data_IF_246814118682
#
_entry.id   IF_246814118682
#
_cell.length_a   1.000
_cell.length_b   1.000
_cell.length_c   1.000
_cell.angle_alpha   90.00
_cell.angle_beta   90.00
_cell.angle_gamma   90.00
#
_symmetry.space_group_name_H-M   'P 1'
#
loop_
_entity.id
_entity.type
_entity.pdbx_description
1 polymer ?
#
# COMPACT_ATOMS: atom_id res chain seq x y z
N UNK A 1 15.54 -23.34 11.41
CA UNK A 1 16.29 -22.70 11.03
C UNK A 1 16.58 -21.41 12.12
N UNK A 2 17.61 -21.29 12.34
CA UNK A 2 18.12 -19.75 12.94
C UNK A 2 18.47 -18.75 11.83
N UNK A 3 17.76 -17.49 12.11
CA UNK A 3 17.93 -16.39 10.98
C UNK A 3 19.29 -16.01 11.26
N UNK A 4 19.58 -15.32 13.09
CA UNK A 4 20.58 -14.40 13.61
C UNK A 4 21.55 -14.97 14.22
N UNK A 5 21.84 -16.43 13.70
CA UNK A 5 22.89 -17.40 13.62
C UNK A 5 24.37 -16.89 12.91
N UNK A 6 25.25 -16.27 13.73
CA UNK A 6 26.65 -15.57 12.49
C UNK A 6 27.13 -16.98 12.15
N UNK A 7 26.85 -16.85 10.60
CA UNK A 7 27.58 -18.03 9.87
C UNK A 7 28.97 -17.64 10.13
N UNK A 8 29.99 -18.63 9.97
CA UNK A 8 31.44 -18.62 9.61
C UNK A 8 31.64 -18.08 8.43
N UNK A 9 31.10 -18.22 7.66
CA UNK A 9 31.14 -17.84 6.32
C UNK A 9 30.80 -16.24 5.76
N UNK A 10 29.87 -15.68 6.39
CA UNK A 10 29.64 -14.05 6.59
C UNK A 10 29.96 -13.67 7.43
N UNK A 11 31.03 -12.45 6.80
CA UNK A 11 31.26 -11.19 7.89
C UNK A 11 30.45 -10.08 8.18
N UNK A 12 30.39 -9.10 9.23
CA UNK A 12 30.08 -8.41 9.72
C UNK A 12 29.77 -7.06 8.34
N UNK A 13 30.48 -6.73 7.56
CA UNK A 13 30.75 -5.96 6.86
C UNK A 13 30.31 -6.59 5.12
N UNK A 14 29.67 -8.04 4.89
CA UNK A 14 28.73 -8.41 4.35
C UNK A 14 27.66 -8.20 4.42
N UNK A 15 26.51 -7.73 5.68
CA UNK A 15 25.23 -7.66 6.16
C UNK A 15 24.94 -6.61 5.66
N UNK A 16 23.89 -7.04 4.92
CA UNK A 16 23.09 -5.85 4.64
C UNK A 16 22.10 -5.21 5.41
N UNK A 17 22.29 -3.78 5.09
CA UNK A 17 21.70 -2.67 6.22
C UNK A 17 20.47 -3.41 6.83
N UNK A 18 19.33 -3.66 6.40
CA UNK A 18 18.24 -4.15 6.87
C UNK A 18 18.46 -5.36 7.67
N UNK A 19 18.94 -6.44 7.40
CA UNK A 19 19.52 -7.35 8.51
C UNK A 19 20.20 -6.67 9.81
N UNK A 20 21.29 -6.00 9.07
CA UNK A 20 21.75 -5.23 10.62
C UNK A 20 21.30 -4.57 11.44
N UNK A 21 19.79 -4.05 11.16
CA UNK A 21 19.25 -3.15 11.70
C UNK A 21 18.21 -3.65 12.11
N UNK A 22 17.91 -5.45 11.62
CA UNK A 22 16.47 -6.08 12.48
C UNK A 22 18.12 -6.90 13.49
N UNK A 23 18.69 -7.42 13.44
CA UNK A 23 20.01 -8.22 14.36
C UNK A 23 20.11 -7.01 15.55
N UNK A 24 20.59 -5.73 15.49
CA UNK A 24 20.99 -5.00 16.03
C UNK A 24 19.77 -4.19 16.68
N UNK A 25 18.90 -3.93 16.55
CA UNK A 25 17.85 -3.38 17.45
C UNK A 25 17.84 -3.82 18.28
N UNK A 26 17.79 -2.68 19.65
CA UNK A 26 17.50 -3.33 21.27
C UNK A 26 16.07 -3.05 21.22
N UNK A 27 15.19 -3.08 20.13
CA UNK A 27 13.84 -2.40 20.39
C UNK A 27 13.24 -3.63 19.55
N UNK A 28 13.84 -4.48 18.39
CA UNK A 28 12.87 -4.95 17.65
C UNK A 28 12.74 -6.10 17.95
N UNK A 29 12.91 -6.29 19.29
CA UNK A 29 12.46 -8.23 19.67
C UNK A 29 11.29 -8.93 19.35
N UNK A 30 10.01 -7.89 18.85
CA UNK A 30 9.08 -8.03 18.34
C UNK A 30 9.01 -8.72 16.99
N UNK A 31 9.75 -8.10 16.42
CA UNK A 31 10.16 -8.20 14.72
C UNK A 31 11.03 -9.65 14.40
N UNK A 32 11.67 -9.36 15.59
CA UNK A 32 13.28 -11.07 15.28
C UNK A 32 11.94 -12.03 15.66
N UNK A 33 11.13 -12.06 16.94
CA UNK A 33 10.09 -13.27 16.65
C UNK A 33 9.32 -13.80 15.62
N UNK A 34 8.28 -12.23 15.12
CA UNK A 34 7.71 -12.65 13.59
C UNK A 34 8.30 -13.21 13.21
N UNK A 35 9.80 -12.50 12.74
CA UNK A 35 10.59 -12.86 11.41
C UNK A 35 10.80 -15.16 11.77
N UNK A 36 11.48 -15.17 12.80
CA UNK A 36 11.58 -16.26 13.42
C UNK A 36 10.23 -17.41 13.25
N UNK A 37 9.51 -16.88 13.32
CA UNK A 37 7.91 -17.60 13.58
C UNK A 37 7.58 -18.12 11.50
N UNK A 38 7.79 -16.55 10.64
CA UNK A 38 7.77 -17.02 9.69
C UNK A 38 8.11 -17.83 8.55
N UNK A 39 9.51 -18.27 9.49
CA UNK A 39 10.47 -19.96 8.98
C UNK A 39 10.56 -21.37 10.02
N UNK A 40 9.37 -21.30 10.78
CA UNK A 40 9.11 -22.35 11.21
C UNK A 40 8.29 -23.77 10.29
N UNK A 41 9.36 -24.59 9.92
CA UNK A 41 9.06 -25.56 9.37
C UNK A 41 9.41 -25.30 8.01
N UNK A 42 9.76 -24.31 7.72
CA UNK A 42 10.46 -23.96 5.93
C UNK A 42 11.50 -24.64 5.88
N UNK A 43 11.91 -25.58 4.83
CA UNK A 43 12.90 -26.16 4.61
C UNK A 43 14.32 -25.57 3.98
N UNK A 44 15.34 -24.86 4.10
CA UNK A 44 16.26 -24.70 3.81
C UNK A 44 17.26 -25.64 2.82
N UNK A 45 16.36 -25.85 1.37
CA UNK A 45 16.63 -26.48 0.64
C UNK A 45 18.13 -26.97 0.16
N UNK A 46 18.53 -25.78 -0.13
CA UNK A 46 20.40 -25.81 -0.58
C UNK A 46 21.38 -24.81 0.57
N UNK A 47 20.92 -24.39 1.68
CA UNK A 47 21.79 -24.91 2.94
C UNK A 47 22.05 -22.96 2.39
N UNK A 48 21.42 -21.91 1.96
CA UNK A 48 21.47 -20.69 1.42
C UNK A 48 20.80 -19.87 1.62
N UNK A 49 19.78 -19.99 2.48
CA UNK A 49 18.95 -18.84 2.90
C UNK A 49 18.95 -17.91 3.93
N UNK A 50 19.77 -18.18 4.53
CA UNK A 50 20.07 -18.19 5.87
C UNK A 50 20.84 -16.66 5.18
N UNK A 51 22.13 -17.28 4.43
CA UNK A 51 23.33 -16.57 4.01
C UNK A 51 22.88 -15.79 2.84
N UNK A 52 21.92 -16.04 2.22
CA UNK A 52 20.99 -14.99 1.31
C UNK A 52 20.38 -13.88 1.84
N UNK A 53 19.54 -14.45 3.16
CA UNK A 53 18.79 -13.21 3.86
C UNK A 53 19.89 -12.50 4.32
N UNK A 54 21.15 -12.48 5.05
CA UNK A 54 22.37 -11.90 5.62
C UNK A 54 22.34 -11.24 4.73
N UNK A 55 23.10 -11.49 3.01
CA UNK A 55 23.61 -10.77 2.23
C UNK A 55 22.81 -9.79 1.19
N UNK A 56 21.96 -9.95 0.66
CA UNK A 56 20.89 -9.77 -0.13
C UNK A 56 19.54 -9.29 0.32
N UNK A 57 18.93 -9.84 1.03
CA UNK A 57 17.60 -9.68 2.12
C UNK A 57 16.04 -9.80 1.54
N UNK A 58 16.00 -8.81 0.34
CA UNK A 58 14.88 -9.14 -0.10
C UNK A 58 14.09 -10.62 -0.57
N UNK A 59 14.86 -10.89 -1.24
CA UNK A 59 14.73 -12.40 -1.64
C UNK A 59 13.98 -13.26 -0.38
N UNK A 60 15.07 -13.65 0.17
CA UNK A 60 14.79 -14.40 1.42
C UNK A 60 13.65 -13.74 2.21
N UNK A 61 13.76 -13.05 2.68
CA UNK A 61 12.59 -12.18 3.15
C UNK A 61 11.13 -11.91 2.54
N UNK A 62 11.43 -12.12 1.50
CA UNK A 62 10.15 -12.17 0.55
C UNK A 62 9.13 -13.98 0.66
N UNK A 63 10.84 -14.72 0.18
CA UNK A 63 10.05 -16.16 0.83
C UNK A 63 9.47 -16.79 2.14
N UNK A 64 10.06 -15.93 3.31
CA UNK A 64 9.70 -16.24 4.22
C UNK A 64 8.25 -15.96 4.53
N UNK A 65 8.38 -14.65 4.03
CA UNK A 65 6.81 -13.86 4.33
C UNK A 65 5.72 -14.74 3.43
N UNK A 66 5.76 -15.11 1.71
CA UNK A 66 5.06 -16.29 1.49
C UNK A 66 4.75 -17.36 2.02
N UNK A 67 5.85 -18.02 2.92
CA UNK A 67 5.46 -19.39 3.51
C UNK A 67 4.64 -18.84 4.40
N UNK A 68 4.94 -17.94 5.27
CA UNK A 68 3.83 -17.70 6.43
C UNK A 68 2.31 -17.58 5.97
N UNK A 69 2.80 -16.97 5.04
CA UNK A 69 1.03 -16.62 4.68
C UNK A 69 0.84 -17.85 3.80
N UNK A 70 1.15 -18.69 3.44
CA UNK A 70 0.70 -20.20 3.10
C UNK A 70 0.26 -20.95 4.44
N UNK A 71 0.87 -20.96 5.10
CA UNK A 71 1.00 -21.65 6.33
C UNK A 71 -0.54 -21.22 7.25
N UNK A 72 -0.71 -19.84 7.28
CA UNK A 72 -1.60 -19.11 7.96
C UNK A 72 -3.09 -19.42 7.09
N UNK A 73 -3.27 -19.48 5.68
CA UNK A 73 -4.07 -20.05 4.70
C UNK A 73 -4.41 -21.50 4.58
N UNK A 74 -3.66 -22.17 5.71
CA UNK A 74 -4.16 -23.51 5.61
C UNK A 74 -3.31 -24.43 4.70
N UNK A 75 -3.01 -24.04 3.78
CA UNK A 75 -2.22 -24.54 2.76
C UNK A 75 -0.91 -25.59 3.08
N UNK A 76 -1.15 -26.74 2.69
CA UNK A 76 -0.42 -27.76 2.90
C UNK A 76 0.99 -27.93 1.67
N UNK A 77 2.33 -27.87 1.79
CA UNK A 77 3.38 -27.74 1.37
C UNK A 77 4.51 -28.89 1.03
N UNK A 78 4.88 -28.73 -0.25
CA UNK A 78 5.72 -29.89 -0.78
C UNK A 78 6.50 -29.90 -0.68
N UNK A 79 7.85 -29.51 0.39
CA UNK A 79 9.24 -29.25 0.39
C UNK A 79 10.15 -29.79 0.23
N UNK A 80 10.24 -30.87 -0.75
CA UNK A 80 10.89 -32.37 -1.09
C UNK A 80 11.71 -31.75 -2.79
N UNK A 81 11.55 -30.88 -3.11
CA UNK A 81 12.08 -30.57 -4.42
C UNK A 81 12.57 -28.77 -4.00
N UNK A 82 13.23 -28.62 -5.22
CA UNK A 82 14.25 -27.18 -5.08
C UNK A 82 13.36 -26.25 -5.58
N UNK A 83 12.35 -26.78 -6.86
CA UNK A 83 11.77 -25.80 -7.80
C UNK A 83 10.65 -26.28 -8.12
N UNK A 84 9.15 -25.63 -8.08
CA UNK A 84 9.62 -24.25 -8.00
C UNK A 84 9.52 -23.74 -6.56
N UNK A 85 9.74 -22.46 -6.17
CA UNK A 85 9.86 -21.98 -4.71
C UNK A 85 9.05 -22.92 -3.88
N UNK A 86 7.53 -22.67 -4.27
CA UNK A 86 6.40 -23.36 -3.70
C UNK A 86 5.66 -23.89 -3.85
N UNK A 87 5.21 -25.62 -3.59
CA UNK A 87 3.95 -26.53 -4.50
C UNK A 87 3.15 -26.69 -3.09
N UNK A 88 2.15 -25.75 -3.51
CA UNK A 88 0.91 -26.33 -2.78
C UNK A 88 0.33 -27.26 -3.23
N UNK A 89 -0.15 -28.15 -2.46
CA UNK A 89 -0.49 -29.69 -2.13
C UNK A 89 -2.31 -30.15 -2.08
N UNK A 90 -2.69 -28.81 -1.31
CA UNK A 90 -4.08 -29.01 -0.17
C UNK A 90 -4.28 -27.92 0.46
N UNK A 91 -5.62 -27.04 0.07
CA UNK A 91 -6.71 -28.00 -0.28
C UNK A 91 -6.52 -27.61 -1.84
N UNK A 92 -6.25 -26.64 -2.51
CA UNK A 92 -5.80 -26.19 -3.93
C UNK A 92 -4.06 -26.80 -4.07
N UNK A 93 -3.93 -27.57 -5.33
CA UNK A 93 -3.08 -27.72 -6.16
C UNK A 93 -2.40 -26.55 -7.05
N UNK A 94 -1.46 -26.12 -6.86
CA UNK A 94 -0.66 -24.94 -7.55
C UNK A 94 0.49 -24.80 -7.19
N UNK A 95 1.56 -24.30 -7.97
CA UNK A 95 3.08 -23.84 -7.82
C UNK A 95 3.09 -22.77 -8.02
N UNK A 96 4.27 -21.77 -7.00
CA UNK A 96 4.37 -20.55 -6.90
C UNK A 96 6.10 -20.38 -7.22
N UNK A 97 6.26 -19.61 -7.77
CA UNK A 97 7.96 -18.90 -8.19
C UNK A 97 8.05 -17.89 -7.40
N UNK A 98 8.73 -17.33 -6.28
CA UNK A 98 9.06 -16.50 -6.04
C UNK A 98 10.22 -15.03 -7.00
N UNK A 99 9.60 -14.08 -7.05
CA UNK A 99 10.81 -12.64 -7.08
C UNK A 99 10.32 -11.78 -6.77
N UNK A 100 11.38 -11.11 -6.81
CA UNK A 100 11.71 -9.56 -6.28
C UNK A 100 11.71 -8.63 -7.50
N UNK A 101 11.40 -7.41 -7.66
CA UNK A 101 11.41 -6.52 -8.96
C UNK A 101 12.42 -5.35 -8.09
N UNK A 102 13.51 -5.83 -7.78
CA UNK A 102 14.54 -4.77 -6.78
C UNK A 102 14.80 -3.12 -7.95
N UNK A 103 15.32 -2.20 -7.27
CA UNK A 103 15.99 -0.73 -8.20
C UNK A 103 16.75 -1.36 -9.43
N UNK A 104 16.95 -0.77 -10.00
CA UNK A 104 17.58 -0.68 -11.31
C UNK A 104 18.97 -0.24 -10.86
N UNK A 105 19.85 -1.21 -11.44
CA UNK A 105 21.63 -1.05 -11.00
C UNK A 105 22.09 0.10 -10.33
N UNK A 106 22.10 1.19 -11.40
CA UNK A 106 21.96 2.72 -11.18
C UNK A 106 21.40 3.11 -11.29
N UNK A 107 20.26 3.10 -10.26
CA UNK A 107 19.06 3.64 -9.33
C UNK A 107 20.05 4.15 -8.25
N UNK A 108 19.29 5.43 -7.57
CA UNK A 108 19.06 5.27 -6.20
C UNK A 108 19.08 4.27 -5.23
N UNK A 109 20.49 4.48 -4.51
CA UNK A 109 20.57 2.80 -3.68
C UNK A 109 19.35 3.64 -2.14
N UNK A 110 18.96 2.28 -1.58
CA UNK A 110 18.39 2.03 -0.65
C UNK A 110 19.03 3.09 0.46
N UNK A 111 20.02 3.25 0.80
CA UNK A 111 21.19 3.59 2.30
C UNK A 111 20.61 5.63 1.68
N UNK A 112 20.00 5.61 0.71
CA UNK A 112 20.04 7.40 0.71
C UNK A 112 18.69 8.03 0.77
N UNK A 113 17.77 6.60 1.51
CA UNK A 113 16.72 7.05 1.73
C UNK A 113 16.43 7.84 3.25
N UNK A 114 15.88 8.94 2.91
CA UNK A 114 16.13 10.05 4.00
C UNK A 114 14.57 10.26 5.11
N UNK A 115 14.11 11.24 5.70
CA UNK A 115 13.06 11.86 6.26
C UNK A 115 12.13 12.21 5.27
N UNK A 116 12.64 12.96 4.00
CA UNK A 116 11.49 13.67 3.24
C UNK A 116 11.04 12.47 2.37
N UNK A 117 11.76 11.20 2.28
CA UNK A 117 11.16 10.06 1.59
C UNK A 117 10.19 9.46 2.69
N UNK A 118 10.54 9.58 3.55
CA UNK A 118 9.10 9.00 4.87
C UNK A 118 7.90 9.73 4.84
N UNK A 119 8.30 11.27 4.68
CA UNK A 119 6.89 12.08 4.96
C UNK A 119 5.87 12.17 3.62
N UNK A 120 7.08 11.82 2.07
CA UNK A 120 6.43 11.64 1.10
C UNK A 120 5.71 10.03 0.68
N UNK A 121 5.80 9.47 1.73
CA UNK A 121 4.97 8.13 1.87
C UNK A 121 3.18 7.74 1.48
N UNK A 122 3.35 9.31 2.01
CA UNK A 122 1.78 9.16 2.58
C UNK A 122 1.20 10.75 1.48
N UNK A 123 1.83 11.41 0.37
CA UNK A 123 1.21 12.16 -0.19
C UNK A 123 0.16 11.46 -1.13
N UNK A 124 -0.52 11.76 -1.74
CA UNK A 124 -2.34 11.18 -2.69
C UNK A 124 -1.25 11.55 -4.03
N UNK A 125 -1.30 10.08 -5.02
CA UNK A 125 -1.14 9.95 -6.39
C UNK A 125 -1.37 11.44 -6.98
N UNK A 126 -2.47 12.01 -6.98
CA UNK A 126 -2.69 13.26 -7.74
C UNK A 126 -1.71 14.73 -7.30
N UNK A 127 -1.19 14.49 -5.66
CA UNK A 127 -0.03 15.60 -5.68
C UNK A 127 1.48 15.13 -5.72
N UNK A 128 1.38 14.09 -6.44
CA UNK A 128 3.09 13.43 -6.39
C UNK A 128 3.54 14.11 -7.19
N UNK A 129 4.64 14.71 -7.19
CA UNK A 129 5.10 15.30 -8.90
C UNK A 129 5.92 13.61 -9.47
N UNK A 130 6.65 12.88 -9.06
CA UNK A 130 7.56 11.92 -9.65
C UNK A 130 6.31 10.46 -9.66
N UNK A 131 5.33 10.62 -9.65
CA UNK A 131 4.08 9.47 -10.02
C UNK A 131 4.14 9.11 -11.18
N UNK A 132 4.54 9.25 -12.18
CA UNK A 132 4.13 8.60 -13.33
C UNK A 132 5.86 8.08 -13.42
N UNK A 133 6.75 8.63 -13.13
CA UNK A 133 8.54 8.35 -13.34
C UNK A 133 7.99 7.19 -12.01
N UNK A 134 7.83 6.84 -11.10
CA UNK A 134 7.53 5.90 -10.07
C UNK A 134 6.21 4.61 -10.64
N UNK A 135 5.98 5.08 -11.23
CA UNK A 135 4.36 3.87 -12.02
C UNK A 135 5.23 3.31 -13.52
N UNK A 136 6.06 4.04 -14.09
CA UNK A 136 7.07 3.71 -15.50
C UNK A 136 8.01 2.86 -15.00
N UNK A 137 8.55 3.11 -13.82
CA UNK A 137 10.21 2.43 -13.46
C UNK A 137 9.59 0.86 -12.86
N UNK A 138 8.48 1.10 -12.25
CA UNK A 138 8.03 -0.05 -11.36
C UNK A 138 7.48 -1.02 -12.55
N UNK A 139 6.79 -0.48 -13.46
CA UNK A 139 5.99 -1.27 -14.56
C UNK A 139 7.24 -2.03 -15.29
N UNK A 140 8.28 -1.30 -15.63
CA UNK A 140 9.42 -1.64 -16.29
C UNK A 140 10.05 -2.92 -15.25
N UNK A 141 10.27 -2.90 -14.42
CA UNK A 141 11.37 -3.51 -13.68
C UNK A 141 10.39 -4.89 -13.34
N UNK A 142 8.89 -4.73 -13.10
CA UNK A 142 8.00 -5.65 -12.80
C UNK A 142 7.75 -6.82 -13.84
N UNK A 143 7.72 -6.27 -15.09
CA UNK A 143 7.86 -6.94 -16.11
C UNK A 143 8.82 -7.85 -16.96
N UNK A 144 9.75 -7.47 -16.29
CA UNK A 144 11.33 -8.32 -16.47
C UNK A 144 11.31 -9.13 -15.82
N UNK A 145 10.85 -8.91 -14.73
CA UNK A 145 10.60 -9.78 -13.32
C UNK A 145 9.59 -11.38 -13.67
N UNK A 146 8.72 -10.82 -14.28
CA UNK A 146 7.56 -11.67 -14.98
C UNK A 146 8.48 -12.58 -15.86
N UNK A 147 8.59 -11.94 -16.97
CA UNK A 147 8.83 -12.21 -18.12
C UNK A 147 10.46 -13.43 -17.81
N UNK A 148 10.80 -12.74 -17.21
CA UNK A 148 12.31 -13.96 -16.19
C UNK A 148 11.84 -15.02 -15.77
N UNK A 149 10.50 -14.83 -15.22
CA UNK A 149 10.11 -16.21 -14.73
C UNK A 149 9.26 -17.18 -15.37
N UNK A 150 8.85 -16.58 -16.32
CA UNK A 150 8.08 -17.33 -17.32
C UNK A 150 8.90 -18.00 -18.20
N UNK A 151 10.12 -17.05 -18.82
CA UNK A 151 10.80 -18.19 -19.19
C UNK A 151 11.53 -19.28 -18.31
N UNK A 152 11.69 -19.28 -17.26
CA UNK A 152 12.52 -20.31 -16.19
C UNK A 152 11.75 -21.16 -16.32
N UNK A 153 10.21 -21.30 -16.19
CA UNK A 153 8.79 -22.10 -16.40
C UNK A 153 9.02 -22.78 -17.39
N UNK A 154 8.95 -22.15 -18.49
CA UNK A 154 8.87 -22.74 -19.84
C UNK A 154 9.99 -23.55 -20.32
N UNK A 155 11.25 -23.20 -19.71
CA UNK A 155 12.70 -23.21 -20.65
C UNK A 155 13.30 -24.80 -19.32
N UNK A 156 12.47 -24.71 -18.28
CA UNK A 156 13.51 -25.31 -17.09
C UNK A 156 12.25 -26.37 -16.01
N UNK A 157 11.36 -25.61 -15.38
CA UNK A 157 10.51 -26.12 -14.44
C UNK A 157 9.07 -27.36 -14.99
N UNK A 158 8.77 -26.50 -16.15
CA UNK A 158 7.85 -27.09 -17.00
C UNK A 158 8.21 -28.86 -17.29
N UNK A 159 9.70 -28.79 -17.41
CA UNK A 159 10.57 -30.19 -18.11
C UNK A 159 11.01 -31.29 -16.56
N UNK A 160 10.46 -30.60 -15.63
CA UNK A 160 10.87 -31.97 -14.51
C UNK A 160 9.67 -32.76 -14.09
N UNK A 161 10.21 -33.53 -13.97
CA UNK A 161 8.45 -34.70 -13.72
C UNK A 161 7.93 -34.73 -12.48
N UNK A 162 8.33 -34.10 -11.38
CA UNK A 162 7.51 -33.25 -10.30
C UNK A 162 6.46 -32.08 -10.36
N UNK A 163 7.03 -31.60 -11.83
CA UNK A 163 5.88 -30.25 -11.58
C UNK A 163 4.63 -30.75 -13.24
N UNK A 164 3.60 -30.65 -12.71
CA UNK A 164 2.74 -31.23 -13.66
C UNK A 164 1.93 -30.39 -14.80
N UNK A 165 1.51 -30.54 -15.57
CA UNK A 165 1.74 -29.52 -17.15
C UNK A 165 0.10 -29.10 -16.42
N UNK A 166 -0.90 -29.65 -15.93
CA UNK A 166 -2.09 -29.23 -15.54
C UNK A 166 -2.24 -28.27 -14.67
N UNK A 167 -1.20 -28.38 -13.12
CA UNK A 167 -0.74 -27.85 -12.04
C UNK A 167 -0.98 -25.90 -12.34
N UNK A 168 -1.79 -25.07 -11.98
CA UNK A 168 -1.48 -23.38 -11.75
C UNK A 168 -0.14 -23.21 -11.64
N UNK A 169 0.42 -22.39 -12.28
CA UNK A 169 1.56 -21.63 -11.61
C UNK A 169 1.18 -20.18 -11.59
N UNK A 170 1.78 -19.81 -10.48
CA UNK A 170 1.66 -18.40 -10.18
C UNK A 170 3.49 -17.98 -9.79
N UNK A 171 3.26 -16.83 -10.21
CA UNK A 171 4.31 -15.86 -9.60
C UNK A 171 4.08 -15.04 -8.82
N UNK A 172 4.77 -14.86 -7.42
CA UNK A 172 5.00 -14.39 -6.84
C UNK A 172 5.88 -13.10 -6.38
N UNK A 173 5.41 -11.99 -6.51
CA UNK A 173 6.22 -11.05 -6.78
C UNK A 173 5.97 -10.16 -5.66
N UNK A 174 7.12 -9.43 -5.65
CA UNK A 174 7.46 -8.54 -4.09
C UNK A 174 8.04 -7.14 -4.94
N UNK A 175 7.68 -6.14 -4.67
CA UNK A 175 8.32 -4.57 -5.49
C UNK A 175 9.08 -3.82 -4.87
N UNK A 176 10.47 -3.57 -4.73
CA UNK A 176 11.40 -2.72 -4.27
C UNK A 176 12.01 -1.89 -5.39
N UNK A 177 11.44 -1.79 -6.61
CA UNK A 177 11.23 -1.08 -7.83
C UNK A 177 12.06 0.18 -7.83
N UNK A 178 12.07 1.02 -6.69
CA UNK A 178 13.04 2.44 -6.24
C UNK A 178 12.76 2.44 -5.17
N UNK A 179 13.49 3.31 -4.55
CA UNK A 179 13.84 3.76 -2.98
C UNK A 179 12.59 3.67 -2.03
N UNK A 180 11.35 4.68 -2.60
CA UNK A 180 10.26 4.80 -1.99
C UNK A 180 9.16 3.79 -2.63
N UNK A 181 9.25 2.20 -2.33
CA UNK A 181 8.64 1.03 -2.49
C UNK A 181 8.04 1.01 -1.45
N UNK A 182 6.46 0.85 -1.71
CA UNK A 182 5.70 1.02 -1.49
C UNK A 182 4.11 1.87 -1.31
N UNK A 183 4.92 3.06 -2.00
CA UNK A 183 3.74 4.01 -2.74
C UNK A 183 2.73 3.76 -3.51
N UNK A 184 3.34 3.07 -4.69
CA UNK A 184 2.71 2.22 -6.28
C UNK A 184 1.56 1.58 -5.76
N UNK A 185 1.17 1.45 -4.68
CA UNK A 185 0.21 0.36 -4.81
C UNK A 185 0.03 -0.68 -6.11
N UNK A 186 -1.17 -0.65 -5.93
CA UNK A 186 -2.10 -1.92 -7.43
C UNK A 186 -1.45 -0.73 -8.95
N UNK A 187 -1.28 0.77 -9.13
CA UNK A 187 -1.54 1.13 -10.09
C UNK A 187 -0.48 0.81 -11.14
N UNK A 188 0.83 -0.39 -11.07
CA UNK A 188 2.05 -0.53 -11.60
C UNK A 188 1.17 -1.66 -12.46
N UNK A 189 0.88 -2.59 -11.34
CA UNK A 189 0.03 -4.00 -11.84
C UNK A 189 -1.00 -4.10 -12.83
N UNK A 190 -1.83 -3.23 -12.30
CA UNK A 190 -3.11 -2.81 -13.13
C UNK A 190 -2.80 -2.53 -14.56
N UNK A 191 -1.48 -1.39 -15.14
CA UNK A 191 -1.02 -0.94 -15.61
C UNK A 191 -0.91 -2.45 -16.71
N UNK A 192 0.29 -3.15 -16.03
CA UNK A 192 1.35 -4.30 -16.88
C UNK A 192 0.10 -5.32 -17.11
N UNK A 193 -0.59 -5.72 -15.92
CA UNK A 193 -1.44 -6.90 -16.51
C UNK A 193 -2.51 -6.72 -17.46
N UNK A 194 -3.57 -5.69 -17.12
CA UNK A 194 -4.51 -5.43 -17.84
C UNK A 194 -4.75 -4.09 -18.70
N UNK A 195 -3.81 -3.43 -18.90
CA UNK A 195 -3.86 -2.29 -20.13
C UNK A 195 -4.29 -1.44 -19.15
N UNK A 196 -4.90 -1.28 -17.64
CA UNK A 196 -5.56 -0.21 -17.08
C UNK A 196 -4.40 0.81 -16.26
N UNK A 197 -4.28 1.87 -17.35
CA UNK A 197 -3.55 2.95 -16.57
C UNK A 197 -4.31 4.24 -15.82
N UNK A 198 -3.43 3.93 -14.63
CA UNK A 198 -4.43 5.13 -13.98
C UNK A 198 -3.72 6.36 -14.12
N UNK A 199 -5.09 7.30 -13.93
CA UNK A 199 -4.51 9.01 -14.27
C UNK A 199 -5.05 9.62 -12.95
N UNK A 200 -4.20 10.29 -12.12
CA UNK A 200 -4.33 10.95 -10.70
C UNK A 200 -5.53 11.88 -10.55
N UNK A 201 -5.09 12.33 -11.86
CA UNK A 201 -5.91 14.13 -11.85
C UNK A 201 -7.58 13.74 -12.11
N UNK A 202 -7.83 12.63 -12.41
CA UNK A 202 -9.18 12.16 -12.97
C UNK A 202 -9.59 11.00 -12.27
N UNK A 203 -9.20 10.32 -11.38
CA UNK A 203 -8.88 9.68 -10.12
C UNK A 203 -9.84 8.34 -11.39
N UNK A 204 -9.10 8.26 -12.22
CA UNK A 204 -9.69 6.95 -13.36
C UNK A 204 -8.78 6.17 -13.96
N UNK A 205 -8.72 5.00 -15.03
CA UNK A 205 -8.08 4.34 -15.37
C UNK A 205 -8.46 4.45 -16.48
N UNK A 206 -7.11 4.79 -17.77
CA UNK A 206 -7.45 4.24 -19.23
C UNK A 206 -6.63 3.82 -19.45
N UNK A 207 -7.10 3.10 -21.12
CA UNK A 207 -6.87 1.50 -21.61
C UNK A 207 -5.43 1.90 -22.47
N UNK A 208 -4.13 1.13 -22.12
CA UNK A 208 -3.16 1.88 -22.83
C UNK A 208 -2.75 0.65 -23.60
N UNK A 209 -1.53 0.11 -24.35
CA UNK A 209 -0.71 -1.17 -25.08
C UNK A 209 0.40 -1.17 -24.07
N UNK A 210 1.01 0.46 -24.46
CA UNK A 210 2.02 0.52 -24.22
C UNK A 210 2.72 1.67 -22.96
N UNK A 211 3.87 1.23 -22.37
CA UNK A 211 4.13 2.59 -21.75
C UNK A 211 5.65 2.51 -21.66
N UNK A 212 6.18 3.77 -21.80
CA UNK A 212 7.49 4.63 -21.89
C UNK A 212 8.23 4.16 -20.66
N UNK A 213 9.47 3.51 -21.58
CA UNK A 213 10.59 3.68 -20.26
C UNK A 213 11.56 4.71 -19.75
N UNK A 214 11.12 4.38 -18.42
CA UNK A 214 12.17 6.09 -18.03
C UNK A 214 13.22 6.44 -18.07
N UNK A 215 13.59 7.85 -18.43
CA UNK A 215 14.84 8.15 -19.24
C UNK A 215 15.01 7.73 -21.16
N UNK A 216 14.23 6.89 -21.44
CA UNK A 216 14.64 6.81 -23.06
C UNK A 216 13.36 6.66 -23.85
N UNK A 217 13.26 7.12 -25.08
CA UNK A 217 12.46 6.80 -26.24
C UNK A 217 11.61 5.79 -26.54
N UNK A 218 11.84 4.76 -25.77
CA UNK A 218 11.34 3.31 -26.27
C UNK A 218 10.83 2.92 -25.05
N UNK A 219 9.55 2.02 -25.65
CA UNK A 219 8.33 1.68 -24.74
C UNK A 219 8.48 -0.19 -24.55
N UNK A 220 7.49 -0.05 -23.49
CA UNK A 220 7.20 -1.94 -23.30
C UNK A 220 5.83 -2.12 -23.30
N UNK A 221 5.34 -3.28 -23.93
CA UNK A 221 3.87 -4.01 -24.23
C UNK A 221 3.61 -4.03 -22.64
N UNK A 222 2.13 -3.76 -22.75
CA UNK A 222 1.25 -3.83 -21.16
C UNK A 222 -0.01 -4.90 -21.98
N UNK A 223 -0.83 -4.69 -20.79
CA UNK A 223 -1.88 -5.89 -20.74
C UNK A 223 -1.60 -7.42 -21.07
N UNK A 224 -0.64 -7.56 -20.19
CA UNK A 224 0.24 -9.12 -20.52
C UNK A 224 -0.88 -10.31 -20.59
N UNK A 225 -1.99 -9.84 -19.42
CA UNK A 225 -3.40 -11.15 -19.46
C UNK A 225 -4.59 -10.22 -20.76
N UNK A 226 -4.00 -9.64 -21.45
CA UNK A 226 -5.23 -9.24 -22.37
C UNK A 226 -4.81 -10.15 -23.57
N UNK A 227 -4.09 -11.54 -23.39
CA UNK A 227 -3.96 -12.52 -24.52
C UNK A 227 -3.28 -14.03 -23.96
N UNK A 228 -3.52 -14.84 -24.84
CA UNK A 228 -2.47 -16.25 -24.61
C UNK A 228 -1.21 -16.22 -24.23
N UNK A 229 -0.62 -14.96 -24.60
CA UNK A 229 0.43 -15.24 -24.92
C UNK A 229 1.79 -15.36 -23.33
N UNK A 230 0.37 -14.80 -22.12
CA UNK A 230 1.03 -15.32 -21.16
C UNK A 230 0.27 -15.99 -20.85
N UNK A 231 -0.04 -17.28 -21.18
CA UNK A 231 -1.28 -18.23 -20.93
C UNK A 231 -0.50 -19.18 -19.52
N UNK A 232 0.72 -19.73 -20.24
CA UNK A 232 1.72 -20.18 -19.15
C UNK A 232 1.72 -19.80 -17.58
N UNK A 233 0.66 -18.94 -17.27
CA UNK A 233 1.14 -17.67 -15.78
C UNK A 233 -0.76 -17.94 -15.48
N UNK A 234 -1.19 -18.50 -14.47
CA UNK A 234 -2.27 -18.43 -13.86
C UNK A 234 -2.74 -17.06 -13.52
N UNK A 235 -1.80 -16.44 -12.28
CA UNK A 235 -1.84 -15.52 -11.26
C UNK A 235 -0.84 -15.00 -11.37
N UNK A 236 -0.77 -13.51 -11.22
CA UNK A 236 0.30 -13.01 -10.27
C UNK A 236 0.17 -12.66 -8.77
N UNK A 237 0.30 -13.08 -7.64
CA UNK A 237 0.20 -12.23 -6.59
C UNK A 237 1.69 -11.29 -5.86
N UNK A 238 1.23 -10.17 -5.49
CA UNK A 238 1.79 -8.92 -5.34
C UNK A 238 1.74 -8.27 -4.06
N UNK A 239 2.88 -7.55 -3.38
CA UNK A 239 2.89 -6.91 -2.52
C UNK A 239 3.66 -5.65 -3.02
N UNK A 240 3.73 -4.69 -2.69
CA UNK A 240 4.50 -3.66 -2.45
C UNK A 240 4.99 -3.52 -1.16
N UNK A 241 4.03 -3.72 -0.36
CA UNK A 241 3.96 -3.63 1.15
C UNK A 241 4.98 -4.37 1.90
N UNK A 242 5.20 -5.58 1.51
CA UNK A 242 6.26 -6.12 2.26
C UNK A 242 7.96 -5.51 2.55
N UNK A 243 7.86 -4.76 3.82
CA UNK A 243 8.93 -3.90 4.31
C UNK A 243 9.35 -4.51 5.70
N UNK A 244 10.18 -3.50 6.35
CA UNK A 244 10.14 -3.74 7.70
C UNK A 244 9.01 -3.06 8.68
N UNK A 245 8.24 -2.14 7.93
CA UNK A 245 6.99 -2.03 8.66
C UNK A 245 5.92 -2.61 8.62
N UNK A 246 6.04 -4.20 7.79
CA UNK A 246 5.36 -5.01 7.92
C UNK A 246 5.66 -6.01 9.46
N UNK A 247 6.66 -6.35 9.70
CA UNK A 247 6.97 -6.76 11.23
C UNK A 247 6.76 -5.67 12.27
N UNK A 248 7.18 -4.97 12.43
CA UNK A 248 7.15 -3.40 12.95
C UNK A 248 5.40 -3.46 13.37
N UNK A 249 4.36 -3.61 12.14
CA UNK A 249 3.03 -3.47 12.30
C UNK A 249 2.79 -5.33 12.97
N UNK A 250 2.68 -6.12 12.71
CA UNK A 250 2.66 -7.09 13.34
C UNK A 250 2.57 -7.72 14.67
N UNK A 251 4.36 -7.05 14.97
CA UNK A 251 4.78 -6.94 16.41
C UNK A 251 3.60 -6.53 17.37
N UNK A 252 3.56 -4.92 16.75
CA UNK A 252 2.68 -3.94 17.85
C UNK A 252 1.10 -4.69 17.56
N UNK A 253 0.99 -5.49 16.36
CA UNK A 253 -0.62 -6.16 16.73
C UNK A 253 -0.80 -7.36 17.73
N UNK A 254 0.11 -8.01 17.97
CA UNK A 254 0.67 -8.92 19.05
C UNK A 254 1.02 -8.85 20.08
N UNK A 255 1.08 -6.87 20.14
CA UNK A 255 1.42 -6.33 21.63
C UNK A 255 3.03 -6.22 22.15
N UNK A 256 3.79 -6.63 21.34
CA UNK A 256 5.14 -6.14 21.34
C UNK A 256 5.60 -4.83 21.43
N UNK A 257 6.61 -4.41 22.16
CA UNK A 257 6.99 -2.94 22.10
C UNK A 257 7.77 -2.18 21.39
N UNK A 258 7.11 -1.01 20.68
CA UNK A 258 7.86 -0.73 19.70
C UNK A 258 8.37 0.66 19.67
N UNK A 259 9.58 1.20 19.70
CA UNK A 259 9.83 2.42 19.35
C UNK A 259 9.35 3.13 18.14
N UNK A 260 8.87 2.49 17.56
CA UNK A 260 7.76 3.34 16.30
C UNK A 260 6.36 3.16 16.20
N UNK A 261 5.39 3.89 15.33
CA UNK A 261 3.96 4.15 15.56
C UNK A 261 4.05 3.67 13.22
N UNK A 262 2.63 3.20 13.59
CA UNK A 262 2.58 1.98 12.22
C UNK A 262 1.44 3.10 11.90
N UNK A 263 1.13 3.89 10.31
CA UNK A 263 0.28 3.78 10.11
C UNK A 263 -0.19 3.63 8.70
N UNK A 264 -1.59 2.48 8.03
CA UNK A 264 -1.65 2.08 7.10
C UNK A 264 -2.74 3.46 6.76
N UNK A 265 -2.74 3.65 5.18
CA UNK A 265 -4.10 4.30 4.18
C UNK A 265 -4.87 3.17 3.85
N UNK A 266 -5.94 3.10 4.01
CA UNK A 266 -6.30 1.75 3.56
C UNK A 266 -7.59 1.95 2.03
N UNK A 267 -7.89 1.45 1.51
CA UNK A 267 -9.13 2.22 0.67
C UNK A 267 -10.45 1.26 0.71
N UNK A 268 -11.05 1.67 1.13
CA UNK A 268 -12.44 1.06 1.23
C UNK A 268 -13.30 1.30 -0.33
N UNK A 269 -13.72 0.09 -1.08
CA UNK A 269 -14.01 0.39 -1.97
C UNK A 269 -15.95 0.65 -2.21
N UNK A 270 -16.87 0.42 -1.40
CA UNK A 270 -18.18 0.67 -0.77
C UNK A 270 -18.25 1.79 -0.40
N UNK A 271 -17.45 2.73 0.38
CA UNK A 271 -17.47 4.19 0.95
C UNK A 271 -17.36 5.09 -0.82
N UNK A 272 -17.84 5.76 -1.38
CA UNK A 272 -17.92 6.80 -2.08
C UNK A 272 -17.56 7.95 -1.69
N UNK A 273 -17.80 8.46 -0.35
CA UNK A 273 -17.70 9.81 0.23
C UNK A 273 -16.67 9.95 0.78
N UNK A 274 -16.09 8.72 1.64
CA UNK A 274 -14.57 8.75 2.45
C UNK A 274 -14.04 7.66 2.19
N UNK A 275 -13.74 7.25 0.80
CA UNK A 275 -12.74 5.77 0.66
C UNK A 275 -11.82 5.25 1.28
N UNK A 276 -11.12 6.56 1.71
CA UNK A 276 -9.61 6.14 2.60
C UNK A 276 -9.81 6.37 3.71
N UNK A 277 -9.11 5.23 4.37
CA UNK A 277 -9.51 5.12 6.12
C UNK A 277 -7.71 5.42 6.51
N UNK A 278 -7.49 6.11 7.83
CA UNK A 278 -6.28 5.99 8.52
C UNK A 278 -6.51 4.45 9.27
N UNK A 279 -5.65 4.24 9.20
CA UNK A 279 -5.28 2.66 10.50
C UNK A 279 -4.32 3.19 10.95
N UNK A 280 -4.02 3.23 12.00
CA UNK A 280 -3.18 3.21 13.24
C UNK A 280 -2.68 2.03 14.09
N UNK A 281 -1.86 1.33 13.84
CA UNK A 281 -1.38 -0.10 14.53
C UNK A 281 -1.49 -0.21 15.78
N UNK A 282 -2.48 -1.31 16.48
CA UNK A 282 -2.03 -1.74 17.82
C UNK A 282 -2.93 -2.62 18.14
N UNK A 283 -3.06 -3.05 19.21
CA UNK A 283 -3.52 -4.65 20.07
C UNK A 283 -5.14 -4.28 19.44
N UNK A 284 -5.38 -3.27 19.81
CA UNK A 284 -7.01 -3.33 19.53
C UNK A 284 -7.54 -2.81 18.55
N UNK A 285 -6.53 -2.88 17.21
CA UNK A 285 -6.79 -2.41 16.21
C UNK A 285 -5.09 -3.25 14.69
N UNK A 286 -5.23 -4.14 14.89
CA UNK A 286 -4.34 -5.36 14.18
C UNK A 286 -4.24 -5.25 12.89
N UNK A 287 -2.85 -5.28 12.60
CA UNK A 287 -2.75 -5.45 10.65
C UNK A 287 -3.07 -6.98 10.85
N UNK A 288 -3.29 -7.81 9.76
CA UNK A 288 -3.48 -9.15 9.54
C UNK A 288 -2.17 -9.88 9.00
N UNK A 289 -1.87 -10.96 9.06
CA UNK A 289 -0.28 -11.24 8.16
C UNK A 289 -0.77 -11.24 6.46
N UNK A 290 -1.68 -11.22 6.13
CA UNK A 290 -2.05 -11.19 4.76
C UNK A 290 -2.71 -9.82 4.01
N UNK A 291 -2.68 -8.69 5.00
CA UNK A 291 -2.91 -7.73 4.48
C UNK A 291 -1.77 -6.92 3.57
N UNK A 292 -2.40 -6.47 2.47
CA UNK A 292 -1.35 -5.27 1.31
C UNK A 292 -0.62 -6.51 0.37
N UNK A 293 -1.44 -8.03 0.42
CA UNK A 293 -1.01 -8.99 -0.70
C UNK A 293 -2.36 -8.50 -1.82
N UNK A 294 -2.18 -8.45 -3.32
CA UNK A 294 -3.27 -8.86 -4.36
C UNK A 294 -2.96 -9.71 -4.91
N UNK A 295 -3.90 -10.48 -5.65
CA UNK A 295 -3.74 -11.63 -6.15
C UNK A 295 -4.46 -10.94 -7.68
N UNK A 296 -3.48 -10.97 -8.79
CA UNK A 296 -4.60 -11.18 -10.33
C UNK A 296 -4.45 -11.68 -10.96
N UNK A 297 -5.77 -12.14 -11.41
CA UNK A 297 -6.23 -13.27 -12.12
C UNK A 297 -6.25 -13.37 -13.86
N UNK A 298 -5.25 -14.41 -14.33
CA UNK A 298 -5.34 -14.66 -15.75
C UNK A 298 -5.96 -14.85 -16.44
N UNK A 299 -7.10 -14.00 -17.08
CA UNK A 299 -8.25 -14.41 -18.26
C UNK A 299 -7.74 -15.53 -19.05
N UNK A 300 -6.48 -15.86 -19.70
CA UNK A 300 -6.21 -16.47 -20.64
C UNK A 300 -5.28 -17.51 -20.06
N UNK A 301 -5.03 -18.00 -18.88
CA UNK A 301 -4.86 -18.45 -18.12
C UNK A 301 -4.74 -20.78 -18.70
N UNK A 302 -3.89 -21.32 -19.12
CA UNK A 302 -4.10 -22.69 -19.68
C UNK A 302 -4.63 -23.11 -18.26
N UNK A 303 -4.02 -23.26 -17.37
CA UNK A 303 -5.23 -23.75 -15.90
C UNK A 303 -5.10 -22.58 -14.84
N UNK A 304 -6.33 -22.33 -14.88
CA UNK A 304 -6.61 -21.17 -14.02
C UNK A 304 -6.76 -21.52 -12.75
N UNK A 305 -6.26 -20.60 -11.64
CA UNK A 305 -6.39 -20.50 -9.92
C UNK A 305 -7.64 -20.15 -9.82
N UNK A 306 -8.14 -21.30 -8.56
CA UNK A 306 -9.27 -20.92 -8.26
C UNK A 306 -9.63 -19.89 -7.61
N UNK A 307 -10.51 -19.33 -7.79
CA UNK A 307 -11.09 -17.59 -6.87
C UNK A 307 -10.93 -18.09 -5.44
N UNK A 308 -11.56 -18.83 -5.18
CA UNK A 308 -11.47 -19.12 -3.90
C UNK A 308 -10.10 -19.74 -2.90
N UNK A 309 -9.28 -19.88 -3.93
CA UNK A 309 -7.78 -20.54 -3.15
C UNK A 309 -7.12 -19.58 -1.96
N UNK A 310 -7.89 -17.92 -1.54
CA UNK A 310 -7.48 -17.24 -0.81
C UNK A 310 -8.76 -16.63 -0.15
N UNK A 311 -10.08 -17.28 -0.09
CA UNK A 311 -11.10 -16.39 0.47
C UNK A 311 -11.20 -16.31 1.47
N UNK A 312 -10.73 -17.21 2.71
CA UNK A 312 -10.14 -17.20 4.21
C UNK A 312 -9.43 -16.25 4.79
N UNK A 313 -8.62 -15.08 3.95
CA UNK A 313 -7.61 -14.61 3.76
C UNK A 313 -7.48 -12.80 3.56
N UNK A 314 -6.88 -12.01 3.69
CA UNK A 314 -7.03 -11.04 3.53
C UNK A 314 -6.60 -10.32 2.23
N UNK A 315 -6.14 -10.93 1.44
CA UNK A 315 -5.57 -10.95 0.00
C UNK A 315 -6.42 -10.67 -0.72
N UNK A 316 -6.35 -8.94 -1.42
CA UNK A 316 -7.64 -8.63 -2.26
C UNK A 316 -7.09 -9.31 -4.12
N UNK A 317 -8.36 -9.98 -4.36
CA UNK A 317 -8.30 -10.44 -5.67
C UNK A 317 -8.76 -9.53 -6.55
N UNK A 318 -8.59 -9.69 -7.94
CA UNK A 318 -8.47 -9.25 -8.89
C UNK A 318 -8.92 -10.37 -9.99
N UNK A 319 -9.81 -10.21 -10.86
CA UNK A 319 -10.20 -10.89 -12.11
C UNK A 319 -11.59 -10.52 -12.79
N UNK A 320 -11.46 -10.85 -13.94
CA UNK A 320 -13.09 -10.52 -15.28
C UNK A 320 -14.09 -11.33 -14.95
N UNK A 321 -15.43 -10.37 -14.82
CA UNK A 321 -16.53 -11.04 -14.75
C UNK A 321 -17.56 -10.22 -15.77
N UNK A 322 -17.11 -10.98 -17.20
CA UNK A 322 -17.91 -10.62 -17.96
C UNK A 322 -16.89 -9.76 -18.70
N UNK A 323 -17.12 -8.12 -18.87
CA UNK A 323 -16.46 -7.34 -19.57
C UNK A 323 -16.08 -6.13 -18.53
N UNK A 324 -15.98 -6.52 -17.26
CA UNK A 324 -15.80 -5.91 -15.99
C UNK A 324 -14.69 -6.52 -15.34
N UNK A 325 -13.80 -6.07 -14.89
CA UNK A 325 -12.49 -6.42 -13.89
C UNK A 325 -13.14 -5.81 -12.37
N UNK A 326 -13.90 -6.99 -11.64
CA UNK A 326 -13.87 -6.89 -10.79
C UNK A 326 -13.05 -7.35 -9.24
N UNK A 327 -13.44 -7.00 -8.25
CA UNK A 327 -12.19 -7.85 -6.60
C UNK A 327 -13.21 -8.33 -5.92
N UNK A 328 -12.53 -9.34 -4.92
CA UNK A 328 -13.09 -9.54 -3.71
C UNK A 328 -11.84 -9.05 -2.59
N UNK A 329 -12.86 -8.80 -1.32
CA UNK A 329 -11.55 -8.29 -0.44
C UNK A 329 -12.45 -8.68 0.81
N UNK A 330 -11.75 -8.92 2.10
CA UNK A 330 -12.16 -9.36 3.61
C UNK A 330 -12.07 -8.53 3.99
N UNK A 331 -10.88 -6.84 3.80
CA UNK A 331 -11.11 -5.88 4.60
C UNK A 331 -10.43 -5.08 3.74
N UNK A 332 -10.40 -3.87 4.17
CA UNK A 332 -10.02 -2.49 3.07
C UNK A 332 -8.19 -2.56 2.54
N UNK A 333 -7.58 -3.02 1.76
CA UNK A 333 -6.76 -3.01 1.23
C UNK A 333 -5.84 -2.02 1.37
N UNK A 334 -4.03 -2.19 1.84
CA UNK A 334 -3.65 -1.29 2.10
C UNK A 334 -2.65 -0.41 0.91
N UNK A 335 -3.21 0.77 0.90
CA UNK A 335 -2.66 1.53 -0.11
C UNK A 335 -1.02 2.01 0.07
N UNK A 336 -0.96 2.20 1.12
CA UNK A 336 0.70 2.56 1.84
C UNK A 336 0.69 2.11 3.18
N UNK A 337 2.19 2.45 3.40
CA UNK A 337 2.41 2.28 5.13
C UNK A 337 3.50 2.97 5.21
N UNK A 338 3.12 3.54 6.40
CA UNK A 338 4.40 4.86 7.10
C UNK A 338 4.61 4.33 8.73
N UNK A 339 5.95 3.85 8.84
CA UNK A 339 6.35 3.35 9.56
C UNK A 339 7.83 4.25 10.47
N UNK A 340 7.68 4.97 11.58
CA UNK A 340 8.24 5.93 11.56
C UNK A 340 8.71 5.86 13.58
N UNK A 341 9.33 6.72 14.15
CA UNK A 341 9.79 6.71 15.17
C UNK A 341 8.90 7.39 16.23
N UNK A 342 8.16 6.77 17.24
CA UNK A 342 7.76 7.68 18.14
C UNK A 342 7.79 9.13 18.13
N UNK A 343 9.10 9.49 18.66
CA UNK A 343 9.80 11.16 18.67
C UNK A 343 9.46 11.84 17.89
N UNK A 344 8.99 11.12 16.53
CA UNK A 344 8.34 12.48 15.49
C UNK A 344 6.85 12.34 15.49
N UNK A 345 6.01 11.64 16.32
CA UNK A 345 4.77 11.24 16.11
C UNK A 345 4.18 12.98 15.80
N UNK A 346 4.26 13.68 16.88
CA UNK A 346 3.85 14.68 16.67
C UNK A 346 3.67 15.88 15.33
N UNK A 347 4.70 15.90 14.96
CA UNK A 347 4.72 16.54 13.45
C UNK A 347 4.07 15.72 12.00
N UNK A 348 4.66 13.99 12.64
CA UNK A 348 3.98 13.23 11.49
C UNK A 348 2.31 13.03 11.69
N UNK A 349 1.50 13.45 12.93
CA UNK A 349 0.34 13.65 13.17
C UNK A 349 -0.39 14.67 11.86
N UNK A 350 -0.02 15.88 12.21
CA UNK A 350 -0.53 16.70 11.26
C UNK A 350 -0.61 16.29 9.96
N UNK A 351 0.91 15.92 9.58
CA UNK A 351 1.10 15.50 8.49
C UNK A 351 0.35 14.65 7.58
N UNK A 352 0.00 13.27 8.69
CA UNK A 352 -0.99 12.37 8.22
C UNK A 352 -1.83 13.12 7.89
N UNK A 353 -3.03 13.50 8.84
CA UNK A 353 -4.25 14.09 8.86
C UNK A 353 -4.97 14.69 7.92
N UNK A 354 -3.51 15.88 7.35
CA UNK A 354 -3.86 16.62 6.13
C UNK A 354 -3.67 15.78 4.70
N UNK A 355 -2.95 14.51 5.03
CA UNK A 355 -3.14 13.71 3.40
C UNK A 355 -3.73 13.17 3.57
N UNK A 356 -4.89 12.34 4.98
CA UNK A 356 -6.39 11.73 4.79
C UNK A 356 -6.89 12.59 4.66
N UNK A 357 -7.06 13.89 4.43
CA UNK A 357 -8.20 15.05 4.08
C UNK A 357 -8.28 15.00 2.49
N UNK A 358 -6.47 14.99 2.08
CA UNK A 358 -6.67 15.28 0.53
C UNK A 358 -6.61 13.87 -0.15
N UNK A 359 -6.36 12.92 0.20
CA UNK A 359 -7.33 11.83 -0.98
C UNK A 359 -8.53 11.56 -0.49
N UNK A 360 -9.25 12.09 0.29
CA UNK A 360 -10.52 12.16 0.35
C UNK A 360 -11.16 13.22 -0.41
N UNK A 361 -10.71 13.64 -0.76
CA UNK A 361 -10.89 15.22 -1.79
C UNK A 361 -11.90 16.03 -1.10
N UNK A 362 -11.84 16.09 0.45
CA UNK A 362 -12.14 16.99 0.88
C UNK A 362 -11.38 18.61 1.50
N UNK A 363 -12.12 19.53 1.08
CA UNK A 363 -11.62 20.56 1.71
C UNK A 363 -10.92 20.99 3.00
N UNK A 364 -10.33 21.49 3.63
CA UNK A 364 -10.11 22.42 4.86
C UNK A 364 -11.47 22.05 5.78
N UNK A 365 -12.03 23.46 4.98
CA UNK A 365 -13.36 23.48 5.80
C UNK A 365 -14.60 22.44 5.75
N UNK A 366 -14.14 20.99 5.03
CA UNK A 366 -15.55 20.25 4.63
C UNK A 366 -14.64 19.20 6.12
N UNK A 367 -13.34 19.06 5.76
CA UNK A 367 -12.86 17.95 6.57
C UNK A 367 -12.64 18.35 8.47
N UNK A 368 -12.63 19.64 8.18
CA UNK A 368 -12.15 20.09 9.76
C UNK A 368 -13.36 20.63 11.02
N UNK A 369 -14.78 20.70 9.31
CA UNK A 369 -15.85 20.73 10.19
C UNK A 369 -16.71 20.21 11.76
N UNK A 370 -17.13 20.77 12.69
CA UNK A 370 -17.75 19.88 13.47
C UNK A 370 -19.21 19.56 13.60
N UNK A 371 -19.97 19.93 11.97
CA UNK A 371 -21.03 19.38 11.50
C UNK A 371 -20.45 17.78 10.88
N UNK A 372 -21.42 17.39 10.56
CA UNK A 372 -20.94 16.14 9.56
C UNK A 372 -20.38 15.96 8.31
N UNK A 373 -19.35 15.87 7.67
CA UNK A 373 -18.71 16.16 6.44
C UNK A 373 -19.49 16.07 5.66
N UNK A 374 -19.91 17.24 4.53
CA UNK A 374 -20.68 17.20 3.30
C UNK A 374 -20.42 18.29 2.57
N UNK A 375 -20.08 17.96 1.33
CA UNK A 375 -19.66 18.73 -0.03
C UNK A 375 -19.97 19.88 0.46
N UNK A 376 -19.39 20.84 0.74
CA UNK A 376 -19.89 22.25 0.55
C UNK A 376 -20.13 22.91 -0.79
N UNK A 377 -21.60 23.10 -0.91
CA UNK A 377 -22.29 23.55 -2.41
C UNK A 377 -22.56 25.13 -2.32
N UNK A 378 -22.40 25.96 -2.86
CA UNK A 378 -22.91 27.58 -2.17
C UNK A 378 -23.39 28.25 -3.99
N UNK A 379 -24.27 28.55 -4.04
CA UNK A 379 -24.84 29.31 -4.94
C UNK A 379 -24.55 30.84 -5.10
N UNK A 380 -23.34 31.27 -5.25
CA UNK A 380 -22.67 32.32 -4.92
C UNK A 380 -23.71 33.91 -5.50
N UNK A 381 -24.16 33.41 -6.44
CA UNK A 381 -25.56 34.40 -7.39
C UNK A 381 -26.62 34.92 -6.01
N UNK A 382 -26.78 33.63 -4.80
CA UNK A 382 -27.80 33.79 -3.88
C UNK A 382 -27.51 33.82 -2.50
N UNK A 383 -26.22 33.40 -2.30
CA UNK A 383 -25.33 32.97 -1.18
C UNK A 383 -24.03 33.22 -0.76
N UNK A 384 -24.25 33.61 0.51
CA UNK A 384 -22.77 33.41 0.74
C UNK A 384 -22.66 32.57 2.60
N UNK A 385 -21.44 32.54 2.35
CA UNK A 385 -20.84 31.01 3.62
C UNK A 385 -20.39 32.14 4.27
N UNK A 386 -20.59 31.57 5.76
CA UNK A 386 -20.07 31.84 6.99
C UNK A 386 -19.73 31.01 7.55
N UNK A 387 -18.32 30.70 7.66
CA UNK A 387 -17.18 29.96 7.84
C UNK A 387 -17.08 30.80 9.36
N UNK A 388 -16.57 29.44 10.74
CA UNK A 388 -16.30 29.87 11.70
C UNK A 388 -15.18 29.13 12.36
N UNK A 389 -14.13 29.45 12.40
CA UNK A 389 -12.83 28.36 13.20
C UNK A 389 -12.85 29.02 14.43
N UNK A 390 -12.98 28.02 14.91
CA UNK A 390 -12.84 27.88 16.67
C UNK A 390 -11.41 26.94 17.06
N UNK A 391 -11.11 27.05 18.21
CA UNK A 391 -10.22 26.62 18.86
C UNK A 391 -10.96 25.46 20.02
N UNK A 392 -10.79 24.44 20.36
CA UNK A 392 -11.60 23.41 20.50
C UNK A 392 -10.93 23.30 22.27
N UNK A 393 -11.45 23.41 23.52
CA UNK A 393 -10.94 23.38 24.72
C UNK A 393 -9.89 21.84 25.28
N UNK A 394 -10.49 21.03 24.54
CA UNK A 394 -10.46 19.28 25.20
C UNK A 394 -8.68 19.16 24.66
N UNK A 395 -8.49 19.32 23.62
CA UNK A 395 -7.57 18.93 22.18
C UNK A 395 -6.64 19.56 21.06
N UNK A 396 -7.13 21.54 22.05
CA UNK A 396 -6.55 22.79 21.28
C UNK A 396 -6.47 22.64 19.63
N UNK A 397 -7.32 21.94 19.32
CA UNK A 397 -7.26 21.15 17.66
C UNK A 397 -8.77 22.09 16.94
N UNK A 398 -7.93 22.91 15.96
CA UNK A 398 -8.65 23.59 15.09
C UNK A 398 -9.97 22.55 14.48
N UNK A 399 -11.48 23.72 14.53
CA UNK A 399 -12.46 23.08 13.86
C UNK A 399 -13.12 24.32 13.23
N UNK A 400 -14.10 23.81 12.55
CA UNK A 400 -15.17 24.99 11.72
C UNK A 400 -16.90 24.38 12.19
N UNK A 401 -17.20 25.79 12.06
CA UNK A 401 -18.56 25.70 11.75
C UNK A 401 -18.90 26.43 10.42
N UNK A 402 -19.67 26.22 9.90
CA UNK A 402 -19.98 26.55 8.69
C UNK A 402 -21.48 26.65 8.29
N UNK A 403 -22.23 27.59 7.75
CA UNK A 403 -23.91 27.83 7.51
C UNK A 403 -23.78 28.35 6.13
N UNK A 404 -24.84 28.54 5.30
CA UNK A 404 -24.97 29.77 3.91
C UNK A 404 -26.25 30.62 4.64
N UNK A 405 -26.31 31.43 3.80
CA UNK A 405 -26.55 33.00 4.01
C UNK A 405 -26.98 33.51 3.06
N UNK A 406 -27.91 34.71 3.12
CA UNK A 406 -28.43 35.45 1.95
C UNK A 406 -27.09 36.23 1.35
N UNK A 407 -26.79 36.46 0.49
CA UNK A 407 -25.73 37.49 0.11
C UNK A 407 -25.92 39.00 -0.08
N UNK A 408 -27.94 39.13 0.76
CA UNK A 408 -28.21 40.89 0.99
C UNK A 408 -27.90 40.93 2.34
N UNK A 409 -27.40 40.03 3.12
CA UNK A 409 -27.49 40.52 4.78
C UNK A 409 -26.05 40.88 4.70
N UNK A 410 -26.23 41.73 6.06
CA UNK A 410 -24.87 42.75 5.76
C UNK A 410 -23.88 42.36 6.99
N UNK A 411 -22.36 42.00 6.22
CA UNK A 411 -21.04 41.91 7.22
C UNK A 411 -21.41 41.99 8.78
N UNK A 412 -22.28 42.90 9.41
CA UNK A 412 -22.23 42.93 10.64
C UNK A 412 -23.48 42.43 11.62
N UNK A 413 -24.32 42.07 10.79
CA UNK A 413 -25.30 41.14 11.37
C UNK A 413 -25.27 39.72 11.28
N UNK A 414 -23.98 39.35 9.56
CA UNK A 414 -23.42 37.70 9.99
C UNK A 414 -22.47 38.20 11.03
N UNK A 415 -21.74 38.74 10.80
CA UNK A 415 -20.37 38.65 12.42
C UNK A 415 -21.21 38.66 13.64
N UNK A 416 -22.30 39.08 13.90
CA UNK A 416 -23.08 39.01 15.15
C UNK A 416 -23.90 37.43 15.13
N UNK A 417 -24.31 37.30 14.37
CA UNK A 417 -25.06 35.91 13.87
C UNK A 417 -23.22 34.96 14.30
N UNK A 418 -22.91 34.66 13.76
CA UNK A 418 -21.39 33.55 13.57
C UNK A 418 -21.25 33.36 15.47
N UNK A 419 -20.73 34.83 15.84
CA UNK A 419 -20.82 34.85 17.41
C UNK A 419 -22.18 33.81 18.49
N UNK A 420 -22.94 34.14 18.20
CA UNK A 420 -24.45 33.46 18.80
C UNK A 420 -24.58 31.74 17.96
N UNK A 421 -24.18 31.70 17.25
CA UNK A 421 -24.57 30.14 16.43
C UNK A 421 -23.04 29.76 16.94
N UNK A 422 -22.00 29.78 17.45
CA UNK A 422 -21.11 29.15 18.58
C UNK A 422 -21.53 29.16 19.87
N UNK A 423 -21.84 30.31 20.15
CA UNK A 423 -22.40 30.00 21.77
C UNK A 423 -23.72 29.40 21.94
N UNK A 424 -24.55 28.84 20.67
CA UNK A 424 -25.10 27.54 20.76
C UNK A 424 -24.45 26.26 20.75
N UNK A 425 -23.24 26.05 20.84
CA UNK A 425 -22.99 25.10 20.41
C UNK A 425 -22.85 24.66 21.78
N UNK A 426 -23.10 22.74 22.11
CA UNK A 426 -22.81 22.26 23.28
C UNK A 426 -21.19 21.55 23.45
N UNK A 427 -20.28 21.67 22.40
CA UNK A 427 -18.85 21.34 22.24
C UNK A 427 -18.03 22.48 23.29
N UNK A 428 -17.39 21.78 23.73
CA UNK A 428 -16.22 22.69 24.76
C UNK A 428 -15.64 23.02 23.67
N UNK A 429 -16.04 24.98 23.52
CA UNK A 429 -14.97 25.40 21.79
C UNK A 429 -13.96 26.95 22.85
N UNK A 430 -13.25 26.52 23.06
CA UNK A 430 -12.45 27.37 24.40
C UNK A 430 -12.41 29.37 23.31
N UNK A 431 -12.13 29.41 22.20
CA UNK A 431 -12.45 30.52 21.76
C UNK A 431 -12.68 30.40 19.94
N UNK A 432 -13.67 31.50 19.52
CA UNK A 432 -13.42 31.86 18.11
C UNK A 432 -11.78 32.01 17.40
N UNK A 433 -11.41 31.72 16.54
CA UNK A 433 -9.96 32.14 16.20
C UNK A 433 -10.23 33.11 14.91
N UNK A 434 -11.13 32.87 14.45
CA UNK A 434 -11.94 33.47 12.85
C UNK A 434 -12.86 33.76 12.42
N UNK A 435 -13.71 34.03 12.03
CA UNK A 435 -15.02 34.24 11.08
C UNK A 435 -14.96 34.85 9.66
N UNK A 436 -14.69 33.79 8.56
CA UNK A 436 -14.84 34.24 7.29
C UNK A 436 -15.76 34.03 6.61
N UNK A 437 -16.02 35.48 6.26
CA UNK A 437 -17.51 35.90 5.00
C UNK A 437 -17.16 35.78 3.49
N UNK A 438 -17.33 34.54 3.26
CA UNK A 438 -17.23 34.17 1.92
C UNK A 438 -18.50 34.65 0.69
N UNK A 439 -17.79 35.37 0.03
CA UNK A 439 -19.05 35.92 -0.87
C UNK A 439 -18.54 35.70 -2.28
N UNK A 440 -17.99 35.55 -2.62
CA UNK A 440 -17.58 35.03 -3.90
C UNK A 440 -16.82 33.76 -3.92
N UNK A 441 -16.85 32.98 -5.80
CA UNK A 441 -16.52 31.64 -5.51
C UNK A 441 -14.91 32.00 -5.51
N UNK A 442 -13.93 32.87 -6.17
CA UNK A 442 -12.60 32.47 -5.74
C UNK A 442 -11.44 32.95 -4.38
N UNK A 443 -12.68 33.49 -3.72
CA UNK A 443 -12.05 33.40 -2.31
C UNK A 443 -12.57 31.85 -1.20
N UNK A 444 -13.37 31.52 -1.77
CA UNK A 444 -14.28 30.06 -1.74
C UNK A 444 -13.24 29.21 -1.98
N UNK A 445 -12.20 29.05 -3.06
CA UNK A 445 -11.16 28.52 -3.64
C UNK A 445 -10.19 28.92 -2.99
N UNK A 446 -9.67 30.11 -2.78
CA UNK A 446 -8.63 30.23 -2.11
C UNK A 446 -8.32 29.96 -0.59
N UNK A 447 -9.77 29.93 0.20
CA UNK A 447 -9.71 29.57 1.71
C UNK A 447 -9.53 27.93 1.34
N UNK A 448 -9.91 27.25 0.58
CA UNK A 448 -10.11 25.90 0.19
C UNK A 448 -8.79 25.38 -0.32
N UNK A 449 -8.24 25.67 -0.82
CA UNK A 449 -6.34 25.87 -0.76
C UNK A 449 -5.85 25.53 0.45
#
# INVERSE_FOLDING_TARGET
MDLFEPLKKVSEDQWHTKFKLLKEDPYGEGERIILQRWVEGLVDRDNKMVQEFQKTFHASFWEFYLYACFREAGFVLDQTHNRPDFMIKAPYEFNVEAVVANIKSQGRPESDRGMEDLMDMFIPPKNQEDFFQIQHEAVVRQSNAITSKMKKYENEYSKCDWVKADVPFVIAMSSYSQVNYGREFIYPMMTLLYGMYYVPEENSYVSVSEVQKPETDSTIPVGLFNSDKYSGISAILYSCTTTLGKLTSLAKSEGYFSMNEVYNLRRDYEDTKMPYKLHHVGIDSPEMLTDGLFLFHNPFAKNKLDIQCFEDTSVTQFFWQGNILVHTSNTYPIVCRLNFSKMLQQGFHILIDEYSRQYNDFSPMEYYSLDESEKIKVDFNRDCLVCIWVKMERDQSIRNVHYLRSQYLTDEYLLQEAKREVGKRTEKIDKIMRIDLIREKEIFDFVNQ
#
